data_IF_927825156332
#
_entry.id   IF_927825156332
#
_cell.length_a   1.000
_cell.length_b   1.000
_cell.length_c   1.000
_cell.angle_alpha   90.00
_cell.angle_beta   90.00
_cell.angle_gamma   90.00
#
_symmetry.space_group_name_H-M   'P 1'
#
loop_
_entity.id
_entity.type
_entity.pdbx_description
1 polymer ?
#
# COMPACT_ATOMS: atom_id res chain seq x y z
N UNK A 1 -11.15 9.72 -8.67
CA UNK A 1 -11.22 8.55 -7.53
C UNK A 1 -9.60 8.83 -7.10
N UNK A 2 -8.56 8.49 -7.74
CA UNK A 2 -7.38 8.15 -6.79
C UNK A 2 -7.01 9.52 -6.35
N UNK A 3 -7.16 10.54 -7.04
CA UNK A 3 -6.78 11.61 -6.51
C UNK A 3 -7.46 12.06 -5.30
N UNK A 4 -8.40 11.94 -5.27
CA UNK A 4 -9.86 12.67 -4.36
C UNK A 4 -9.96 11.75 -2.75
N UNK A 5 -9.82 10.38 -3.22
CA UNK A 5 -9.77 8.97 -2.29
C UNK A 5 -8.68 8.95 -1.68
N UNK A 6 -7.41 9.19 -2.40
CA UNK A 6 -5.89 8.29 -1.95
C UNK A 6 -5.08 9.77 -1.60
N UNK A 7 -4.79 10.86 -3.09
CA UNK A 7 -3.87 11.39 -2.95
C UNK A 7 -3.99 12.39 -2.05
N UNK A 8 -4.94 12.93 -1.95
CA UNK A 8 -5.50 14.35 -1.44
C UNK A 8 -5.99 14.00 0.40
N UNK A 9 -6.52 13.05 0.73
CA UNK A 9 -7.03 12.61 1.99
C UNK A 9 -5.79 12.04 2.55
N UNK A 10 -5.08 11.25 2.28
CA UNK A 10 -3.94 10.42 2.92
C UNK A 10 -2.82 10.56 2.31
N UNK A 11 -2.51 11.24 1.09
CA UNK A 11 -1.06 11.19 1.28
C UNK A 11 -0.93 12.51 1.15
N UNK A 12 -1.42 13.98 1.14
CA UNK A 12 -0.89 15.26 0.78
C UNK A 12 -0.32 15.03 2.52
N UNK A 13 -1.47 15.02 3.48
CA UNK A 13 -1.39 15.69 4.94
C UNK A 13 0.34 14.84 5.61
N UNK A 14 0.44 14.02 5.17
CA UNK A 14 1.73 13.19 5.60
C UNK A 14 3.01 12.62 5.04
N UNK A 15 2.96 13.66 3.64
CA UNK A 15 4.55 13.31 2.80
C UNK A 15 5.58 14.27 3.16
N UNK A 16 5.64 15.37 3.84
CA UNK A 16 6.22 16.50 4.07
C UNK A 16 7.99 16.14 4.20
N UNK A 17 7.98 15.05 5.08
CA UNK A 17 9.50 14.30 4.74
C UNK A 17 9.71 12.80 4.57
N UNK A 18 8.69 12.59 3.45
CA UNK A 18 8.36 11.31 3.16
C UNK A 18 8.53 10.73 1.66
N UNK A 19 9.10 10.17 0.75
CA UNK A 19 8.38 9.57 -0.63
C UNK A 19 7.23 9.20 -0.93
N UNK A 20 6.48 9.20 -1.96
CA UNK A 20 5.56 8.05 -2.16
C UNK A 20 5.85 7.02 -2.90
N UNK A 21 6.10 5.77 -2.85
CA UNK A 21 6.11 4.86 -3.79
C UNK A 21 4.73 4.47 -3.69
N UNK A 22 4.76 4.17 -5.26
CA UNK A 22 3.58 3.51 -5.53
C UNK A 22 4.14 3.07 -7.42
N UNK A 23 2.72 1.98 -7.78
CA UNK A 23 3.27 1.38 -9.31
C UNK A 23 2.72 2.16 -10.00
N UNK A 24 3.07 2.22 -11.83
CA UNK A 24 2.42 3.12 -12.42
C UNK A 24 1.02 2.58 -12.80
N UNK A 25 0.15 1.24 -12.29
CA UNK A 25 -1.09 1.75 -12.37
C UNK A 25 -1.75 2.75 -13.46
N UNK A 26 -2.51 2.60 -14.36
CA UNK A 26 -3.26 3.45 -15.32
C UNK A 26 -3.66 4.73 -14.04
N UNK A 27 -4.46 4.69 -13.36
CA UNK A 27 -5.32 5.51 -12.26
C UNK A 27 -3.72 6.51 -11.83
N UNK A 28 -2.78 5.78 -11.54
CA UNK A 28 -1.69 6.56 -10.57
C UNK A 28 -0.51 7.73 -11.33
N UNK A 29 -1.35 7.06 -12.65
CA UNK A 29 0.19 7.83 -13.75
C UNK A 29 -0.81 8.73 -14.88
N UNK A 30 -2.45 8.57 -14.29
CA UNK A 30 -3.29 9.79 -15.24
C UNK A 30 -2.96 11.06 -14.52
N UNK A 31 -3.23 12.05 -15.96
CA UNK A 31 -2.61 12.98 -16.11
C UNK A 31 -3.29 13.66 -14.91
N UNK A 32 -4.67 13.69 -14.13
CA UNK A 32 -5.57 14.43 -13.01
C UNK A 32 -4.61 14.10 -11.85
N UNK A 33 -3.92 12.93 -11.84
CA UNK A 33 -3.43 12.80 -10.58
C UNK A 33 -1.69 13.53 -10.70
N UNK A 34 -0.89 13.04 -11.54
CA UNK A 34 0.45 13.95 -11.47
C UNK A 34 0.11 14.69 -11.61
N UNK A 35 -0.83 16.00 -12.28
CA UNK A 35 -0.88 17.09 -11.97
C UNK A 35 -0.99 17.61 -10.51
N UNK A 36 -1.72 16.49 -9.95
CA UNK A 36 -1.87 16.72 -8.39
C UNK A 36 -0.84 16.78 -7.47
N UNK A 37 0.01 15.66 -7.91
CA UNK A 37 1.58 15.76 -7.48
C UNK A 37 2.20 16.39 -7.47
N UNK A 38 2.54 17.07 -8.75
CA UNK A 38 3.23 18.30 -9.11
C UNK A 38 2.64 19.63 -8.18
N UNK A 39 1.51 19.70 -8.10
CA UNK A 39 1.08 20.79 -7.27
C UNK A 39 1.05 20.97 -5.90
N UNK A 40 0.90 20.10 -5.44
CA UNK A 40 0.68 19.78 -4.24
C UNK A 40 2.76 19.23 -3.59
N UNK A 41 3.82 19.23 -4.38
CA UNK A 41 5.26 19.12 -4.11
C UNK A 41 5.08 17.52 -3.45
N UNK A 42 4.30 16.49 -4.05
CA UNK A 42 4.27 15.16 -3.79
C UNK A 42 5.22 14.36 -4.13
N UNK A 43 6.72 14.66 -3.62
CA UNK A 43 7.74 13.58 -3.86
C UNK A 43 7.94 12.37 -3.93
N UNK A 44 7.82 11.45 -5.46
CA UNK A 44 7.68 10.50 -5.70
C UNK A 44 8.56 9.65 -6.15
N UNK A 45 8.50 8.37 -5.62
CA UNK A 45 10.00 7.45 -6.02
C UNK A 45 9.22 6.89 -7.79
N UNK A 46 10.32 6.98 -8.16
CA UNK A 46 10.16 6.45 -10.14
C UNK A 46 10.20 4.78 -9.74
N UNK A 47 9.41 4.21 -9.88
CA UNK A 47 9.09 2.49 -10.04
C UNK A 47 9.36 1.72 -11.46
N UNK A 48 10.07 0.88 -11.47
CA UNK A 48 10.31 0.22 -12.36
C UNK A 48 9.12 -0.32 -13.58
N UNK A 49 9.11 -0.73 -14.05
CA UNK A 49 7.86 -1.49 -14.88
C UNK A 49 7.72 -2.82 -14.47
N UNK A 50 6.46 -3.32 -14.10
CA UNK A 50 7.11 -4.66 -14.48
C UNK A 50 7.73 -5.52 -13.23
N UNK A 51 7.94 -4.85 -12.15
CA UNK A 51 8.98 -4.68 -10.77
C UNK A 51 7.85 -5.06 -9.85
N UNK A 52 7.11 -5.59 -9.58
CA UNK A 52 6.09 -5.80 -8.70
C UNK A 52 7.33 -7.03 -7.29
N UNK A 53 7.89 -7.59 -7.67
CA UNK A 53 8.87 -8.49 -6.72
C UNK A 53 9.56 -7.33 -5.91
N UNK A 54 9.60 -6.00 -6.08
CA UNK A 54 10.77 -5.48 -5.50
C UNK A 54 9.63 -4.50 -4.32
N UNK A 55 8.88 -4.33 -4.23
CA UNK A 55 7.77 -3.53 -3.66
C UNK A 55 7.57 -4.14 -2.09
N UNK A 56 8.09 -3.45 -1.27
CA UNK A 56 8.02 -3.40 0.47
C UNK A 56 6.05 -4.05 0.20
N UNK A 57 4.90 -3.06 -0.44
CA UNK A 57 3.68 -3.74 0.17
C UNK A 57 3.46 -4.75 -0.44
N UNK A 58 3.73 -5.29 -1.77
CA UNK A 58 3.36 -6.76 -2.02
C UNK A 58 3.57 -8.21 -1.06
N UNK A 59 4.79 -8.07 -0.33
CA UNK A 59 5.41 -8.32 0.26
C UNK A 59 4.39 -8.76 1.61
N UNK A 60 4.47 -7.48 2.07
CA UNK A 60 3.17 -7.21 3.15
C UNK A 60 1.68 -7.87 3.30
N UNK A 61 1.53 -7.73 1.90
CA UNK A 61 0.17 -8.42 1.05
C UNK A 61 0.46 -9.89 1.26
N UNK A 62 0.96 -10.56 0.88
CA UNK A 62 1.44 -11.89 0.78
C UNK A 62 1.86 -12.64 2.17
N UNK A 63 2.65 -11.73 3.40
CA UNK A 63 3.22 -12.16 4.40
C UNK A 63 1.55 -12.06 5.64
N UNK A 64 0.36 -11.19 5.47
CA UNK A 64 -0.92 -11.26 5.43
C UNK A 64 -1.91 -12.47 5.07
N UNK A 65 -1.70 -12.31 3.75
CA UNK A 65 -2.44 -13.91 3.12
C UNK A 65 -1.66 -15.11 3.73
N UNK A 66 -0.70 -14.85 3.91
CA UNK A 66 -0.18 -16.14 4.85
C UNK A 66 -0.67 -16.30 5.95
N UNK A 67 -0.74 -15.13 6.76
CA UNK A 67 -1.54 -15.21 8.19
C UNK A 67 -2.96 -15.61 8.56
N UNK A 68 -4.13 -14.72 6.59
CA UNK A 68 -5.14 -15.53 7.03
C UNK A 68 -5.34 -16.84 6.88
N UNK A 69 -4.87 -17.45 6.20
CA UNK A 69 -4.66 -18.59 5.57
C UNK A 69 -4.53 -19.97 6.43
N UNK A 70 -3.74 -19.31 7.41
CA UNK A 70 -3.44 -19.90 8.98
C UNK A 70 -4.48 -19.99 10.06
N UNK A 71 -5.74 -19.27 9.92
CA UNK A 71 -6.62 -18.87 10.65
C UNK A 71 -7.31 -20.36 11.03
N UNK A 72 -7.91 -19.99 11.98
CA UNK A 72 -9.19 -21.53 12.65
C UNK A 72 -10.21 -20.82 12.95
N UNK A 73 -11.27 -20.85 12.72
CA UNK A 73 -11.39 -21.15 11.60
C UNK A 73 -11.02 -20.61 9.99
N UNK A 74 -10.77 -20.79 9.08
CA UNK A 74 -10.70 -20.02 8.26
C UNK A 74 -11.47 -19.33 7.80
N UNK A 75 -11.83 -17.92 7.45
CA UNK A 75 -12.72 -17.20 7.11
C UNK A 75 -13.83 -17.75 5.81
N UNK A 76 -15.02 -17.81 5.58
CA UNK A 76 -15.84 -18.37 4.76
C UNK A 76 -16.36 -17.45 3.98
N UNK A 77 -16.78 -16.17 4.23
CA UNK A 77 -17.46 -14.83 3.99
C UNK A 77 -16.69 -13.82 4.11
N UNK A 78 -17.31 -12.54 2.98
CA UNK A 78 -16.74 -10.98 2.99
C UNK A 78 -16.38 -10.67 4.21
N UNK A 79 -17.38 -10.70 5.22
CA UNK A 79 -17.18 -10.00 6.59
C UNK A 79 -16.56 -10.85 7.40
N UNK A 80 -16.00 -12.24 7.68
CA UNK A 80 -14.91 -12.73 8.33
C UNK A 80 -13.58 -12.65 7.20
N UNK A 81 -13.51 -12.56 6.25
CA UNK A 81 -12.50 -12.02 5.50
C UNK A 81 -12.04 -10.66 5.86
N UNK A 82 -13.04 -9.35 5.72
CA UNK A 82 -12.45 -8.56 6.20
C UNK A 82 -12.16 -8.25 7.70
N UNK A 83 -12.78 -8.98 8.52
CA UNK A 83 -12.26 -9.18 9.68
C UNK A 83 -10.99 -9.68 10.21
N UNK A 84 -10.63 -10.76 9.23
CA UNK A 84 -9.16 -11.32 9.54
C UNK A 84 -8.04 -10.38 9.05
N UNK A 85 -8.24 -9.62 7.47
CA UNK A 85 -7.86 -8.20 6.98
C UNK A 85 -7.25 -7.41 8.31
N UNK A 86 -7.88 -7.00 8.67
CA UNK A 86 -7.90 -5.92 9.51
C UNK A 86 -7.30 -6.27 11.20
N UNK A 87 -7.39 -7.42 11.47
CA UNK A 87 -6.89 -8.14 12.73
C UNK A 87 -5.08 -8.87 12.48
N UNK A 88 -5.24 -9.22 11.18
CA UNK A 88 -3.78 -9.59 10.68
C UNK A 88 -2.62 -8.59 10.71
N UNK A 89 -3.36 -7.46 9.83
CA UNK A 89 -2.84 -6.07 9.62
C UNK A 89 -1.92 -5.50 11.24
N UNK A 90 -3.40 -5.39 12.13
CA UNK A 90 -2.51 -5.10 13.34
C UNK A 90 -1.68 -6.10 13.96
N UNK A 91 -1.77 -7.53 13.84
CA UNK A 91 -0.88 -8.28 14.45
C UNK A 91 0.41 -8.54 13.76
N UNK A 92 0.78 -7.84 12.43
CA UNK A 92 2.03 -7.81 11.41
C UNK A 92 3.13 -6.84 12.37
N UNK A 93 3.76 -7.53 12.85
CA UNK A 93 4.89 -6.41 14.02
C UNK A 93 6.04 -5.15 13.06
N UNK A 94 5.57 -4.34 13.57
CA UNK A 94 6.49 -3.26 12.54
C UNK A 94 8.04 -3.53 12.23
N UNK A 95 8.37 -4.55 12.54
CA UNK A 95 10.15 -4.67 12.93
C UNK A 95 9.73 -5.57 11.41
N UNK A 96 8.70 -6.33 11.17
CA UNK A 96 8.25 -7.19 9.65
C UNK A 96 8.64 -5.79 8.46
N UNK A 97 7.51 -4.87 8.46
CA UNK A 97 7.56 -3.76 7.80
C UNK A 97 9.32 -3.27 7.41
N UNK A 98 9.34 -3.00 8.57
CA UNK A 98 10.88 -2.06 8.56
C UNK A 98 12.15 -2.72 7.47
N UNK A 99 12.19 -4.35 8.20
CA UNK A 99 12.77 -5.56 7.47
C UNK A 99 12.75 -5.30 5.43
N UNK A 100 11.71 -5.45 5.04
CA UNK A 100 10.75 -5.29 3.83
C UNK A 100 11.39 -3.86 3.49
N UNK A 101 11.21 -2.86 4.22
CA UNK A 101 11.84 -1.38 3.57
C UNK A 101 13.34 -1.22 3.33
N UNK A 102 14.17 -1.99 4.39
CA UNK A 102 15.66 -1.89 4.37
C UNK A 102 15.88 -3.53 3.39
N UNK A 103 15.45 -3.97 2.81
CA UNK A 103 15.61 -5.23 1.93
C UNK A 103 16.41 -4.71 0.78
#
# INVERSE_FOLDING_TARGET
RYRDEILRPIVAPFIHDHHLQHDNARPHVARICTQFQEAENIPFLAWPAYSPDISPTEHVWDAQDRRIRQRVPVPANIQQLRTAIEEEWTNIPQATINNLINS
#
